data_IF_515755285185
#
_entry.id   IF_515755285185
#
_cell.length_a   1.000
_cell.length_b   1.000
_cell.length_c   1.000
_cell.angle_alpha   90.00
_cell.angle_beta   90.00
_cell.angle_gamma   90.00
#
_symmetry.space_group_name_H-M   'P 1'
#
loop_
_entity.id
_entity.type
_entity.pdbx_description
1 polymer ?
#
# COMPACT_ATOMS: atom_id res chain seq x y z
N UNK A 1 -4.33 31.19 -19.74
CA UNK A 1 -3.52 30.42 -19.05
C UNK A 1 -3.15 29.84 -17.78
N UNK A 2 -3.38 30.80 -16.71
CA UNK A 2 -2.85 29.96 -15.38
C UNK A 2 -3.98 28.56 -15.25
N UNK A 3 -5.36 28.41 -15.76
CA UNK A 3 -5.96 27.41 -15.64
C UNK A 3 -5.84 26.33 -16.08
N UNK A 4 -5.43 26.26 -17.52
CA UNK A 4 -4.87 25.17 -18.38
C UNK A 4 -3.67 24.40 -18.01
N UNK A 5 -3.09 25.50 -17.36
CA UNK A 5 -1.29 24.81 -16.86
C UNK A 5 -2.03 24.16 -15.42
N UNK A 6 -2.82 24.75 -14.49
CA UNK A 6 -3.37 23.70 -13.52
C UNK A 6 -4.00 22.40 -13.70
N UNK A 7 -4.87 22.69 -14.58
CA UNK A 7 -5.49 21.31 -15.26
C UNK A 7 -4.52 20.37 -15.70
N UNK A 8 -3.36 20.83 -16.42
CA UNK A 8 -2.09 19.93 -16.86
C UNK A 8 -1.65 19.04 -15.73
N UNK A 9 -1.50 19.80 -14.76
CA UNK A 9 -0.75 19.66 -13.60
C UNK A 9 -1.72 18.41 -13.05
N UNK A 10 -3.00 18.70 -12.61
CA UNK A 10 -3.77 18.16 -12.03
C UNK A 10 -3.88 16.54 -12.74
N UNK A 11 -3.72 16.77 -14.34
CA UNK A 11 -3.63 15.36 -14.75
C UNK A 11 -2.31 14.75 -15.01
N UNK A 12 -1.45 15.18 -14.80
CA UNK A 12 0.32 14.33 -14.18
C UNK A 12 0.28 14.13 -13.09
N UNK A 13 -0.84 14.76 -11.50
CA UNK A 13 -0.70 14.32 -10.77
C UNK A 13 -1.58 12.52 -10.69
N UNK A 14 -3.07 12.89 -11.70
CA UNK A 14 -3.69 11.76 -11.40
C UNK A 14 -3.28 10.33 -11.73
N UNK A 15 -2.40 10.71 -12.98
CA UNK A 15 -1.15 9.90 -13.92
C UNK A 15 -0.52 9.11 -12.74
N UNK A 16 0.29 10.19 -12.09
CA UNK A 16 1.38 9.71 -11.09
C UNK A 16 1.10 8.59 -10.36
N UNK A 17 -0.58 9.18 -9.21
CA UNK A 17 -1.36 8.58 -8.43
C UNK A 17 -1.68 7.58 -8.54
N UNK A 18 -2.64 6.82 -9.78
CA UNK A 18 -3.07 5.73 -10.68
C UNK A 18 -1.33 4.72 -10.50
N UNK A 19 -0.55 5.51 -11.29
CA UNK A 19 0.80 3.99 -10.82
C UNK A 19 1.37 3.74 -9.70
N UNK A 20 1.29 4.94 -8.85
CA UNK A 20 1.15 4.05 -7.08
C UNK A 20 0.24 3.23 -7.32
N UNK A 21 -1.27 3.57 -7.08
CA UNK A 21 -2.24 2.13 -7.00
C UNK A 21 -1.73 1.17 -7.46
N UNK A 22 -1.68 1.37 -8.57
CA UNK A 22 -1.06 -0.10 -9.57
C UNK A 22 -0.42 -1.19 -8.94
N UNK A 23 0.93 0.30 -9.00
CA UNK A 23 1.84 -0.60 -8.32
C UNK A 23 2.08 -1.09 -6.61
N UNK A 24 1.11 -0.63 -6.24
CA UNK A 24 0.51 -1.28 -4.63
C UNK A 24 -0.21 -2.59 -4.79
N UNK A 25 -1.29 -2.50 -5.63
CA UNK A 25 -2.17 -3.63 -5.83
C UNK A 25 -1.66 -4.41 -6.73
N UNK A 26 -0.68 -4.33 -7.53
CA UNK A 26 -0.49 -5.46 -8.30
C UNK A 26 1.23 -5.82 -8.64
N UNK A 27 2.12 -4.90 -7.24
CA UNK A 27 3.43 -5.00 -7.47
C UNK A 27 4.07 -5.89 -6.48
N UNK A 28 4.92 -5.66 -5.92
CA UNK A 28 5.19 -6.13 -4.99
C UNK A 28 4.83 -6.21 -3.56
N UNK A 29 4.35 -5.02 -3.26
CA UNK A 29 3.43 -4.89 -1.54
C UNK A 29 2.21 -6.06 -1.69
N UNK A 30 1.55 -5.89 -2.51
CA UNK A 30 0.59 -6.79 -2.54
C UNK A 30 1.06 -8.31 -2.55
N UNK A 31 1.80 -8.78 -3.30
CA UNK A 31 2.45 -10.33 -3.58
C UNK A 31 3.25 -10.71 -1.88
N UNK A 32 3.56 -10.05 -1.00
CA UNK A 32 4.37 -9.90 -0.07
C UNK A 32 2.89 -10.04 1.51
N UNK A 33 1.60 -8.79 1.59
CA UNK A 33 1.08 -9.08 2.13
C UNK A 33 0.16 -10.14 1.67
N UNK A 34 -0.49 -10.89 0.43
CA UNK A 34 -1.20 -11.80 0.64
C UNK A 34 -0.15 -13.39 0.66
N UNK A 35 1.49 -13.46 0.76
CA UNK A 35 2.55 -13.98 1.11
C UNK A 35 2.08 -14.21 2.52
N UNK A 36 1.57 -12.88 3.56
CA UNK A 36 1.71 -12.97 5.11
C UNK A 36 0.30 -13.40 5.57
N UNK A 37 -0.58 -13.33 4.58
CA UNK A 37 -2.34 -13.62 4.79
C UNK A 37 -2.15 -15.50 4.90
N UNK A 38 -1.46 -15.77 3.66
CA UNK A 38 -1.32 -17.11 3.09
C UNK A 38 -0.55 -17.96 4.46
N UNK A 39 0.37 -17.39 5.16
CA UNK A 39 1.23 -18.11 6.79
C UNK A 39 1.64 -20.00 6.29
N UNK A 40 2.33 -19.68 4.99
CA UNK A 40 3.14 -20.54 4.58
C UNK A 40 4.48 -20.82 5.02
N UNK A 41 5.63 -21.54 5.07
CA UNK A 41 6.26 -22.09 5.43
C UNK A 41 7.85 -20.79 5.36
N UNK A 42 7.16 -20.39 4.20
CA UNK A 42 8.13 -18.88 3.58
C UNK A 42 7.26 -17.99 3.61
N UNK A 43 7.04 -17.39 3.93
CA UNK A 43 6.73 -15.35 4.20
C UNK A 43 7.62 -14.36 3.93
N UNK A 44 7.28 -13.68 2.69
CA UNK A 44 7.63 -12.19 2.13
C UNK A 44 7.49 -11.26 2.91
N UNK A 45 8.05 -10.83 3.67
CA UNK A 45 7.42 -9.01 4.41
C UNK A 45 8.44 -8.34 4.72
N UNK A 46 8.28 -7.09 3.98
CA UNK A 46 9.15 -5.95 4.11
C UNK A 46 8.03 -4.58 4.53
N UNK A 47 7.73 -5.07 5.65
CA UNK A 47 6.70 -3.67 6.43
C UNK A 47 5.51 -3.46 5.98
N UNK A 48 5.02 -3.65 4.36
CA UNK A 48 4.28 -3.41 3.59
C UNK A 48 2.77 -3.02 3.76
N UNK A 49 2.27 -3.78 5.01
CA UNK A 49 0.85 -3.40 5.73
C UNK A 49 0.45 -1.93 6.23
N UNK A 50 0.82 -1.02 6.28
CA UNK A 50 1.00 0.64 6.22
C UNK A 50 1.14 0.87 4.83
N UNK A 51 1.56 0.69 3.79
CA UNK A 51 1.26 1.02 2.57
C UNK A 51 0.07 0.83 1.53
N UNK A 52 -0.19 -0.80 2.06
CA UNK A 52 -1.83 -1.10 2.01
C UNK A 52 -2.76 -0.45 2.47
N UNK A 53 -2.66 0.13 4.13
CA UNK A 53 -3.09 0.85 4.42
C UNK A 53 -3.57 2.52 4.07
N UNK A 54 -3.13 2.75 2.93
CA UNK A 54 -3.24 3.85 2.29
C UNK A 54 -3.65 3.80 1.31
N UNK A 55 -4.11 2.84 0.59
CA UNK A 55 -5.11 2.92 -0.54
C UNK A 55 -6.20 3.24 -0.42
N UNK A 56 -7.26 3.23 0.39
CA UNK A 56 -8.13 4.28 0.24
C UNK A 56 -7.96 5.87 0.30
N UNK A 57 -6.87 6.44 0.67
CA UNK A 57 -6.48 7.77 0.61
C UNK A 57 -5.55 7.77 -0.90
N UNK A 58 -5.33 6.85 -0.85
CA UNK A 58 -4.89 7.10 -2.59
C UNK A 58 -5.75 7.55 -3.46
N UNK A 59 -7.04 6.36 -3.12
CA UNK A 59 -7.62 6.02 -4.34
C UNK A 59 -9.05 7.57 -3.93
N UNK A 60 -9.44 7.61 -2.84
CA UNK A 60 -10.01 9.08 -2.42
C UNK A 60 -9.05 10.22 -3.29
N UNK A 61 -7.91 10.45 -3.08
CA UNK A 61 -7.23 11.33 -3.85
C UNK A 61 -6.97 11.73 -4.92
N UNK A 62 -7.26 10.34 -6.06
CA UNK A 62 -7.12 10.30 -7.33
C UNK A 62 -9.23 11.20 -7.41
N UNK A 63 -9.91 10.16 -6.92
CA UNK A 63 -11.64 10.78 -6.90
C UNK A 63 -11.35 12.59 -6.93
N UNK A 64 -11.16 13.05 -6.04
CA UNK A 64 -10.70 14.28 -5.73
C UNK A 64 -10.20 15.08 -6.69
N UNK A 65 -9.00 14.32 -7.06
CA UNK A 65 -8.51 15.51 -8.28
C UNK A 65 -9.28 15.27 -9.90
N UNK A 66 -9.79 14.11 -10.30
CA UNK A 66 -10.58 13.70 -11.03
C UNK A 66 -11.96 14.72 -11.09
N UNK A 67 -12.73 15.04 -9.98
CA UNK A 67 -13.62 15.63 -9.52
C UNK A 67 -12.81 17.46 -9.60
N UNK A 68 -11.66 17.77 -9.39
CA UNK A 68 -10.75 19.30 -9.82
C UNK A 68 -10.84 19.50 -11.05
N UNK A 69 -10.57 18.33 -11.59
CA UNK A 69 -10.12 18.38 -12.97
C UNK A 69 -11.42 18.85 -13.99
N UNK A 70 -12.43 17.97 -13.28
CA UNK A 70 -13.74 18.23 -14.37
C UNK A 70 -14.36 19.54 -13.56
N UNK A 71 -13.51 20.48 -12.95
CA UNK A 71 -14.66 21.33 -12.20
C UNK A 71 -14.39 22.66 -13.10
N UNK A 72 -15.37 23.21 -13.35
CA UNK A 72 -15.22 24.83 -13.91
C UNK A 72 -14.09 25.44 -13.51
N UNK A 73 -13.97 26.23 -12.32
CA UNK A 73 -12.99 26.61 -11.51
C UNK A 73 -11.46 26.43 -11.02
N UNK A 74 -11.64 24.72 -11.02
CA UNK A 74 -10.58 23.48 -10.62
C UNK A 74 -10.66 24.29 -9.31
N UNK A 75 -11.60 23.74 -8.32
CA UNK A 75 -11.83 23.41 -6.86
C UNK A 75 -12.85 22.62 -6.43
N UNK A 76 -11.80 22.27 -5.26
CA UNK A 76 -12.47 20.98 -4.76
C UNK A 76 -13.78 21.40 -4.29
N UNK A 77 -14.62 20.66 -4.40
CA UNK A 77 -16.31 20.59 -3.78
C UNK A 77 -16.22 19.14 -2.86
N UNK A 78 -16.18 19.14 -1.54
CA UNK A 78 -16.61 18.51 -0.58
C UNK A 78 -17.35 17.50 -1.11
N UNK A 79 -17.72 16.23 -0.26
CA UNK A 79 -18.86 15.79 -0.71
C UNK A 79 -19.77 15.79 0.74
N UNK A 80 -21.23 15.78 -0.25
CA UNK A 80 -22.35 16.01 0.64
C UNK A 80 -22.15 15.20 1.96
N UNK A 81 -22.78 15.96 3.44
CA UNK A 81 -22.57 14.98 4.17
C UNK A 81 -23.92 13.88 4.38
N UNK A 82 -24.29 12.95 4.70
CA UNK A 82 -22.77 12.24 5.66
C UNK A 82 -21.44 11.55 4.65
N UNK A 83 -21.57 11.77 3.56
CA UNK A 83 -20.68 10.71 3.06
C UNK A 83 -19.06 11.12 3.35
N UNK A 84 -18.95 12.52 3.07
CA UNK A 84 -17.25 13.25 3.12
C UNK A 84 -17.22 12.27 4.44
N UNK A 85 -17.54 12.21 6.04
CA UNK A 85 -17.35 11.61 7.09
C UNK A 85 -17.32 10.67 7.55
N UNK A 86 -18.14 9.49 6.54
CA UNK A 86 -18.20 8.35 6.61
C UNK A 86 -16.61 7.85 5.37
N UNK A 87 -16.72 8.30 4.56
CA UNK A 87 -15.05 8.28 3.73
C UNK A 87 -14.02 8.36 4.56
N UNK A 88 -13.92 9.81 5.09
CA UNK A 88 -12.79 10.14 5.63
C UNK A 88 -12.51 8.90 6.62
N UNK A 89 -13.46 8.72 7.73
CA UNK A 89 -13.52 7.69 8.61
C UNK A 89 -13.21 6.68 8.78
N UNK A 90 -13.24 5.96 7.08
CA UNK A 90 -13.00 4.76 6.59
C UNK A 90 -11.57 4.82 6.08
N UNK A 91 -10.72 6.06 5.29
CA UNK A 91 -9.29 6.44 5.28
C UNK A 91 -8.74 6.49 6.63
N UNK A 92 -9.08 7.02 7.66
CA UNK A 92 -8.42 7.32 8.70
C UNK A 92 -8.57 5.82 9.49
N UNK A 93 -9.76 4.97 9.78
CA UNK A 93 -9.92 3.63 10.15
C UNK A 93 -8.44 2.44 9.34
N UNK A 94 -8.23 2.74 7.98
CA UNK A 94 -7.84 1.50 7.17
C UNK A 94 -6.55 2.20 7.71
N UNK A 95 -6.06 3.56 7.68
CA UNK A 95 -4.37 3.94 7.79
C UNK A 95 -3.47 3.69 9.07
N UNK A 96 -4.75 3.61 10.09
CA UNK A 96 -4.16 3.39 11.60
C UNK A 96 -3.98 1.57 11.42
N UNK A 97 -4.99 1.26 11.39
CA UNK A 97 -5.22 -0.54 11.24
C UNK A 97 -3.95 -0.90 10.36
N UNK A 98 -3.58 -0.52 9.00
CA UNK A 98 -2.48 -0.66 8.41
C UNK A 98 -0.88 -0.25 9.38
N UNK A 99 -0.24 0.81 9.80
CA UNK A 99 -0.03 1.09 11.25
C UNK A 99 0.15 0.23 12.10
N UNK A 100 -0.97 0.12 13.11
CA UNK A 100 -0.85 -1.07 13.58
C UNK A 100 -0.42 -2.23 13.42
N UNK A 101 -0.98 -2.66 12.10
CA UNK A 101 -0.29 -3.94 12.19
C UNK A 101 1.23 -4.07 11.42
N UNK A 102 1.80 -3.16 10.88
CA UNK A 102 2.86 -3.04 10.76
C UNK A 102 3.95 -2.79 11.82
N UNK A 103 3.71 -2.78 12.81
CA UNK A 103 4.15 -2.46 14.23
C UNK A 103 4.04 -4.15 15.13
N UNK A 104 2.93 -4.63 14.81
CA UNK A 104 2.36 -5.86 15.09
C UNK A 104 3.03 -7.01 14.53
N UNK A 105 2.60 -7.02 13.39
CA UNK A 105 3.29 -8.71 12.46
C UNK A 105 4.51 -9.10 12.88
N UNK A 106 5.94 -8.28 13.16
CA UNK A 106 7.17 -8.89 13.72
C UNK A 106 7.09 -10.13 14.93
N UNK A 107 6.23 -8.99 15.90
CA UNK A 107 6.25 -10.21 17.26
C UNK A 107 5.30 -11.27 16.90
N UNK A 108 4.33 -11.40 16.30
CA UNK A 108 3.63 -11.60 15.38
C UNK A 108 4.36 -13.38 15.02
N UNK A 109 5.00 -12.96 13.71
CA UNK A 109 6.16 -13.78 13.18
C UNK A 109 6.98 -14.32 14.02
N UNK A 110 7.79 -13.87 14.85
CA UNK A 110 8.77 -13.96 16.52
C UNK A 110 8.00 -15.34 16.99
N UNK A 111 6.43 -14.78 17.63
CA UNK A 111 5.64 -15.80 18.32
C UNK A 111 5.02 -17.28 17.68
N UNK A 112 4.93 -16.78 16.53
CA UNK A 112 4.80 -18.58 15.63
C UNK A 112 6.54 -19.11 15.19
N UNK A 113 7.20 -18.60 15.37
CA UNK A 113 8.67 -19.40 15.65
C UNK A 113 9.13 -19.29 14.13
N UNK A 114 8.32 -18.32 13.26
CA UNK A 114 9.39 -17.66 12.27
C UNK A 114 10.93 -16.61 12.51
N UNK A 115 11.86 -17.25 11.52
CA UNK A 115 12.78 -16.60 11.50
C UNK A 115 13.51 -15.89 10.50
N UNK A 116 13.61 -14.41 10.98
CA UNK A 116 14.22 -14.06 9.53
C UNK A 116 15.57 -14.92 8.93
N UNK A 117 15.68 -14.95 7.54
CA UNK A 117 17.10 -15.66 7.02
C UNK A 117 18.32 -14.89 7.39
N UNK A 118 19.36 -15.29 7.20
CA UNK A 118 20.37 -14.45 7.51
C UNK A 118 21.24 -13.61 6.77
N UNK A 119 20.70 -14.00 5.40
CA UNK A 119 21.49 -13.85 4.01
C UNK A 119 20.87 -12.14 4.21
N UNK A 120 22.11 -10.87 3.11
CA UNK A 120 21.34 -9.92 3.64
C UNK A 120 21.01 -9.42 2.21
N UNK A 121 20.56 -10.46 1.47
CA UNK A 121 19.44 -10.33 0.51
C UNK A 121 18.19 -10.99 0.14
N UNK A 122 17.79 -11.74 1.94
CA UNK A 122 17.22 -12.05 1.89
C UNK A 122 16.09 -11.71 3.25
N UNK A 123 16.65 -11.34 3.97
CA UNK A 123 16.16 -10.29 5.29
C UNK A 123 14.54 -10.15 5.56
N UNK A 124 14.18 -10.06 4.50
CA UNK A 124 12.64 -9.68 4.41
C UNK A 124 12.00 -11.39 4.23
N UNK A 125 12.52 -12.18 3.95
CA UNK A 125 11.92 -13.85 4.24
C UNK A 125 11.93 -14.33 5.69
N UNK A 126 11.13 -14.81 5.72
CA UNK A 126 10.50 -15.09 7.72
C UNK A 126 10.39 -16.84 6.67
N UNK A 127 10.78 -17.87 7.83
CA UNK A 127 11.21 -19.02 7.34
C UNK A 127 10.84 -19.79 8.84
N UNK A 128 10.03 -21.26 8.78
CA UNK A 128 9.73 -21.60 10.25
C UNK A 128 10.95 -22.75 10.32
N UNK A 129 11.75 -23.00 9.32
CA UNK A 129 13.21 -23.56 9.31
C UNK A 129 14.21 -22.77 8.66
N UNK A 130 14.70 -22.85 9.15
CA UNK A 130 16.62 -21.70 8.76
C UNK A 130 16.82 -22.64 7.49
N UNK A 131 17.19 -23.69 7.43
CA UNK A 131 17.05 -25.00 5.76
C UNK A 131 16.60 -24.12 4.38
N UNK A 132 14.88 -23.69 4.55
CA UNK A 132 14.30 -23.26 3.80
C UNK A 132 14.70 -21.89 3.37
N UNK A 133 15.68 -21.28 4.08
CA UNK A 133 16.34 -19.95 3.84
C UNK A 133 17.64 -20.47 1.99
N UNK A 134 17.44 -21.48 2.01
CA UNK A 134 18.86 -21.92 0.71
C UNK A 134 17.91 -22.02 -0.38
N UNK A 135 16.80 -22.30 -0.12
CA UNK A 135 15.61 -23.03 -1.58
C UNK A 135 14.80 -21.62 -2.25
N UNK A 136 14.85 -20.80 -1.19
CA UNK A 136 14.13 -19.14 -1.29
C UNK A 136 14.59 -18.80 -2.69
N UNK A 137 14.48 -18.34 -3.81
CA UNK A 137 14.92 -17.74 -5.19
C UNK A 137 13.79 -16.60 -5.37
N UNK A 138 14.82 -15.33 -4.64
CA UNK A 138 14.09 -13.86 -4.80
C UNK A 138 13.25 -13.25 -6.36
N UNK A 139 12.43 -13.96 -6.66
CA UNK A 139 11.93 -13.78 -8.03
C UNK A 139 10.54 -12.14 -8.08
N UNK A 140 10.81 -11.66 -6.79
CA UNK A 140 10.62 -10.25 -6.69
C UNK A 140 11.30 -9.73 -7.47
N UNK A 141 11.32 -9.61 -8.78
CA UNK A 141 11.55 -8.87 -9.96
C UNK A 141 11.14 -7.36 -9.67
N UNK A 142 11.62 -6.05 -10.65
CA UNK A 142 11.24 -4.82 -10.59
C UNK A 142 9.85 -4.60 -10.91
N UNK A 143 8.60 -4.97 -10.13
CA UNK A 143 6.97 -5.15 -10.17
C UNK A 143 6.96 -5.54 -9.43
#
# INVERSE_FOLDING_TARGET
MKRIYLRVWVFIMIISLIAVLYSLLFGRTMTEFLSLIKMENVISYDKTCALIGSIPLIGYTVIALVRVLLSQNVQYRSLPDPFESLVLTTITVSFAIGLIANCIIPFFLLAFSYTSCPQKKLHDFYVTDIELCKTVVDNRGLW
#
